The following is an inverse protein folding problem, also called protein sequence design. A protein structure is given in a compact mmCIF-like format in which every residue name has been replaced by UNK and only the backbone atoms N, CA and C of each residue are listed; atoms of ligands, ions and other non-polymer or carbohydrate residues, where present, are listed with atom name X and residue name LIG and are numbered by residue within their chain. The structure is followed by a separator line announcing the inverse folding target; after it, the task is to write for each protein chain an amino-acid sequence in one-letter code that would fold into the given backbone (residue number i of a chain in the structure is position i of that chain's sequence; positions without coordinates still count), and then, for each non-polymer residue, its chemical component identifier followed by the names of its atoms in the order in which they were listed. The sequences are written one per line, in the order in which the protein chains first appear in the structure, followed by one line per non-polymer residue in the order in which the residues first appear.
data_IF_392228494662
#
_entry.id   IF_392228494662
#
_cell.length_a   1.000
_cell.length_b   1.000
_cell.length_c   1.000
_cell.angle_alpha   90.00
_cell.angle_beta   90.00
_cell.angle_gamma   90.00
#
_symmetry.space_group_name_H-M   'P 1'
#
loop_
_entity.id
_entity.type
_entity.pdbx_description
1 polymer ?
#
# COMPACT_ATOMS: atom_id res chain seq x y z
N UNK A 1 7.68 21.25 -4.10
CA UNK A 1 7.44 20.10 -4.20
C UNK A 1 6.21 19.46 -5.15
N UNK A 2 6.42 18.82 -5.83
CA UNK A 2 6.07 18.42 -7.23
C UNK A 2 4.78 16.90 -6.34
N UNK A 3 3.58 17.53 -6.63
CA UNK A 3 2.69 16.38 -5.77
C UNK A 3 2.00 15.77 -7.11
N UNK A 4 1.89 14.07 -6.88
CA UNK A 4 1.74 13.44 -8.05
C UNK A 4 0.22 12.97 -7.99
N UNK A 5 -0.37 13.17 -8.83
CA UNK A 5 -2.11 12.82 -8.92
C UNK A 5 -2.45 11.43 -8.84
N UNK A 6 -1.42 10.73 -9.30
CA UNK A 6 -1.51 8.84 -9.77
C UNK A 6 -1.49 8.52 -8.45
N UNK A 7 -0.94 9.08 -6.71
CA UNK A 7 -0.26 9.00 -5.82
C UNK A 7 -1.13 8.56 -4.77
N UNK A 8 -2.59 8.97 -4.79
CA UNK A 8 -3.66 9.03 -3.89
C UNK A 8 -4.19 7.46 -3.10
N UNK A 9 -3.33 6.82 -1.80
CA UNK A 9 -3.14 5.83 -1.56
C UNK A 9 -4.24 5.98 -0.05
N UNK A 10 -5.47 5.19 -0.17
CA UNK A 10 -7.02 5.45 0.39
C UNK A 10 -7.16 6.94 1.04
N UNK A 11 -8.56 7.18 0.35
CA UNK A 11 -9.55 8.34 1.13
C UNK A 11 -10.05 7.99 2.90
N UNK A 12 -9.04 8.76 3.71
CA UNK A 12 -9.69 8.70 4.74
C UNK A 12 -10.66 10.35 5.37
N UNK A 13 -11.93 10.09 5.82
CA UNK A 13 -13.48 10.71 5.30
C UNK A 13 -12.70 12.09 6.21
N UNK A 14 -11.67 11.57 7.12
CA UNK A 14 -11.78 12.61 8.51
C UNK A 14 -10.28 13.51 8.02
N UNK A 15 -9.52 12.91 7.56
CA UNK A 15 -8.25 13.06 7.17
C UNK A 15 -7.83 13.73 5.49
N UNK A 16 -8.29 12.85 4.59
CA UNK A 16 -8.39 14.00 2.89
C UNK A 16 -8.92 15.05 3.52
N UNK A 17 -9.93 15.81 3.60
CA UNK A 17 -10.60 16.40 3.21
C UNK A 17 -9.43 18.17 3.68
N UNK A 18 -8.59 17.94 4.65
CA UNK A 18 -7.48 18.51 5.14
C UNK A 18 -6.12 18.36 4.25
N UNK A 19 -6.54 16.82 3.97
CA UNK A 19 -4.24 16.62 3.43
C UNK A 19 -5.24 15.90 1.89
N UNK A 20 -5.29 16.73 0.78
CA UNK A 20 -6.43 15.96 -0.59
C UNK A 20 -5.71 15.35 -1.19
N UNK A 21 -3.83 15.12 -1.03
CA UNK A 21 -3.05 15.02 -1.93
C UNK A 21 -2.14 14.44 -1.42
N UNK A 22 -1.54 13.52 -1.73
CA UNK A 22 -0.02 12.42 -1.18
C UNK A 22 1.03 13.50 -1.02
N UNK A 23 1.20 14.20 -0.09
CA UNK A 23 1.75 15.19 0.53
C UNK A 23 2.93 14.58 1.74
N UNK A 24 3.28 15.61 2.67
CA UNK A 24 4.19 15.45 3.66
C UNK A 24 3.60 14.65 5.06
N UNK A 25 2.39 15.41 5.29
CA UNK A 25 1.56 14.33 6.00
C UNK A 25 1.50 12.53 5.96
N UNK A 26 1.09 12.23 4.64
CA UNK A 26 1.27 11.20 3.92
C UNK A 26 2.71 10.20 4.31
N UNK A 27 3.34 11.30 3.62
CA UNK A 27 4.81 10.68 3.78
C UNK A 27 5.59 10.42 4.60
N UNK A 28 5.61 10.78 5.85
CA UNK A 28 6.02 10.77 7.28
C UNK A 28 5.30 9.54 7.57
N UNK A 29 4.25 8.94 7.80
CA UNK A 29 3.79 8.32 8.30
C UNK A 29 3.90 6.61 7.40
N UNK A 30 4.12 7.01 5.69
CA UNK A 30 4.15 6.01 5.02
C UNK A 30 4.78 4.99 4.94
N UNK A 31 4.76 3.60 5.94
CA UNK A 31 5.96 2.17 4.74
C UNK A 31 6.20 2.40 3.70
N UNK A 32 5.75 2.73 2.91
CA UNK A 32 6.19 2.49 1.29
C UNK A 32 7.57 3.28 1.33
N UNK A 33 8.20 4.35 1.18
CA UNK A 33 9.45 4.16 1.23
C UNK A 33 10.41 3.92 1.84
N UNK A 34 9.82 2.75 2.64
CA UNK A 34 11.15 2.09 3.85
C UNK A 34 10.76 0.54 3.77
N UNK A 35 10.04 0.25 2.43
CA UNK A 35 10.18 -1.46 2.64
C UNK A 35 11.25 -2.08 2.88
N UNK A 36 12.59 -1.54 1.97
CA UNK A 36 13.69 -2.11 1.61
C UNK A 36 14.57 -2.37 3.43
N UNK A 37 13.89 -1.95 3.99
CA UNK A 37 14.16 -1.65 5.65
C UNK A 37 13.27 -3.44 6.67
N UNK A 38 12.66 -3.81 5.97
CA UNK A 38 11.98 -5.36 6.48
C UNK A 38 12.92 -6.02 6.60
N UNK A 39 13.49 -6.84 7.64
CA UNK A 39 13.83 -7.76 7.82
C UNK A 39 13.47 -9.21 7.98
N UNK A 40 11.81 -8.95 8.42
CA UNK A 40 11.76 -10.41 9.26
C UNK A 40 10.27 -10.80 7.59
N UNK A 41 10.44 -11.85 8.23
CA UNK A 41 9.58 -13.01 6.61
C UNK A 41 8.05 -12.04 7.23
N UNK A 42 7.78 -11.75 5.91
CA UNK A 42 5.89 -11.59 5.55
C UNK A 42 5.63 -12.10 4.84
N UNK A 43 4.36 -12.37 5.23
CA UNK A 43 2.99 -12.74 4.20
C UNK A 43 2.47 -11.64 3.77
N UNK A 44 1.86 -11.44 2.45
CA UNK A 44 1.37 -10.25 1.93
C UNK A 44 -0.03 -10.91 1.03
N UNK A 45 -0.74 -10.67 1.29
CA UNK A 45 -2.62 -10.48 1.36
C UNK A 45 -3.57 -9.65 0.63
N UNK A 46 -4.14 -10.18 -0.23
CA UNK A 46 -5.06 -8.63 -0.88
C UNK A 46 -6.54 -9.92 -1.77
N UNK A 47 -7.75 -9.02 -1.98
CA UNK A 47 -8.49 -9.61 -2.69
C UNK A 47 -8.68 -9.08 -3.75
N UNK A 48 -8.53 -9.41 -4.93
CA UNK A 48 -9.07 -9.08 -6.57
C UNK A 48 -9.84 -7.77 -6.38
N UNK A 49 -11.10 -7.73 -5.96
CA UNK A 49 -11.94 -6.49 -5.55
C UNK A 49 -11.30 -5.34 -5.35
N UNK A 50 -10.19 -5.59 -3.92
CA UNK A 50 -9.64 -4.38 -3.52
C UNK A 50 -8.47 -3.39 -4.46
N UNK A 51 -8.78 -3.51 -5.59
CA UNK A 51 -8.04 -2.91 -6.55
C UNK A 51 -7.59 -0.95 -6.61
N UNK A 52 -8.80 -0.73 -5.84
CA UNK A 52 -8.98 0.70 -5.35
C UNK A 52 -8.16 1.10 -4.34
N UNK A 53 -7.91 -0.35 -3.15
CA UNK A 53 -7.65 0.79 -2.07
C UNK A 53 -5.86 -0.12 -1.72
N UNK A 54 -6.04 -1.60 -1.71
CA UNK A 54 -4.92 -2.84 -0.83
C UNK A 54 -4.40 -3.25 -1.86
N UNK A 55 -5.08 -3.88 -3.30
CA UNK A 55 -4.40 -4.74 -4.10
C UNK A 55 -2.86 -4.59 -4.17
N UNK A 56 -2.81 -2.70 -4.96
CA UNK A 56 -1.33 -2.18 -5.29
C UNK A 56 -0.84 -2.27 -4.15
N UNK A 57 -1.40 -1.72 -3.04
CA UNK A 57 -0.48 -2.22 -1.44
C UNK A 57 0.50 -3.25 -1.40
N UNK A 58 -0.52 -4.62 -1.50
CA UNK A 58 0.31 -5.52 -1.60
C UNK A 58 0.91 -5.70 -3.06
N UNK A 59 1.23 -5.76 -3.66
CA UNK A 59 2.47 -6.35 -4.80
C UNK A 59 3.26 -4.95 -4.48
N UNK A 60 3.27 -3.74 -4.33
CA UNK A 60 4.24 -2.96 -4.19
C UNK A 60 5.03 -3.55 -2.61
N UNK A 61 4.61 -4.01 -2.06
CA UNK A 61 5.07 -4.71 -0.49
C UNK A 61 5.69 -5.87 -0.63
N UNK A 62 5.05 -6.53 -1.25
CA UNK A 62 6.35 -7.88 -1.99
C UNK A 62 7.33 -7.55 -2.41
N UNK A 63 7.30 -6.19 -3.77
CA UNK A 63 8.40 -5.83 -4.46
C UNK A 63 9.49 -5.34 -3.74
N UNK A 64 8.44 -4.58 -2.68
CA UNK A 64 9.43 -3.44 -2.16
C UNK A 64 10.33 -4.10 -1.13
N UNK A 65 10.47 -5.38 -0.38
CA UNK A 65 10.56 -5.99 1.33
C UNK A 65 11.79 -6.81 0.19
N UNK A 66 12.69 -6.73 -1.26
CA UNK A 66 13.79 -7.44 -1.05
C UNK A 66 13.97 -8.54 -0.77
N UNK A 67 15.05 -9.20 -0.74
CA UNK A 67 14.89 -10.51 -0.56
C UNK A 67 14.69 -11.79 1.11
N UNK A 68 13.84 -10.73 1.87
CA UNK A 68 13.19 -11.78 2.91
C UNK A 68 12.29 -12.92 2.45
N UNK A 69 12.40 -13.73 3.23
CA UNK A 69 11.45 -15.02 3.05
C UNK A 69 9.79 -14.27 3.26
N UNK A 70 9.48 -14.70 2.21
CA UNK A 70 8.03 -13.99 1.42
C UNK A 70 7.20 -14.56 0.66
N UNK A 71 5.87 -15.07 0.88
CA UNK A 71 4.84 -15.20 0.53
C UNK A 71 3.57 -14.11 -0.18
N UNK A 72 3.00 -14.86 -1.02
CA UNK A 72 1.44 -13.74 -1.15
C UNK A 72 0.51 -14.83 -1.49
N UNK A 73 -0.57 -14.24 -1.19
CA UNK A 73 -1.71 -14.68 -1.73
C UNK A 73 -3.13 -13.81 -2.26
N UNK A 74 -2.88 -13.57 -3.71
CA UNK A 74 -4.12 -12.81 -3.61
C UNK A 74 -5.53 -13.63 -4.38
N UNK A 75 -6.47 -13.29 -4.17
CA UNK A 75 -7.71 -14.50 -4.00
C UNK A 75 -8.88 -13.46 -4.86
N UNK A 76 -9.71 -13.84 -5.77
CA UNK A 76 -10.86 -13.58 -5.99
C UNK A 76 -11.98 -13.41 -4.58
N UNK A 77 -13.07 -12.70 -4.90
CA UNK A 77 -14.21 -12.93 -4.34
C UNK A 77 -14.76 -14.04 -4.21
N UNK A 78 -14.73 -15.29 -3.05
CA UNK A 78 -15.86 -16.31 -3.21
C UNK A 78 -16.99 -15.67 -3.25
N UNK A 79 -17.87 -15.56 -4.17
CA UNK A 79 -19.14 -15.58 -4.23
C UNK A 79 -19.65 -16.48 -2.97
N UNK A 80 -20.25 -16.05 -1.93
CA UNK A 80 -21.19 -16.84 -1.01
C UNK A 80 -22.29 -17.22 -1.54
#
# INVERSE_FOLDING_TARGET
MQVDPDRIRCVDPLVTPQYPFDGPFYQERSAGPRLDQVKIPAYFGSGWYMHELHLKGAFDGYNGTGSIPKRMLVVPVIPR
#
